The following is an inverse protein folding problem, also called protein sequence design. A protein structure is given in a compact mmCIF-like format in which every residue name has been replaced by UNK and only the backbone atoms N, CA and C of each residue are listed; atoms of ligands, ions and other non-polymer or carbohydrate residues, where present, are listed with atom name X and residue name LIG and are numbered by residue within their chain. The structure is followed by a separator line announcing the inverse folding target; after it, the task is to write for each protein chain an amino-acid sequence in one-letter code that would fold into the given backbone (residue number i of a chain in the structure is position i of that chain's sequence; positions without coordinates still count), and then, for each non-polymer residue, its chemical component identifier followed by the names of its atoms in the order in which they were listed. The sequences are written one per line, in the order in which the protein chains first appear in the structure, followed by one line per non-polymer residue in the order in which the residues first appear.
data_IF_860524500423
#
_entry.id   IF_860524500423
#
_cell.length_a   1.000
_cell.length_b   1.000
_cell.length_c   1.000
_cell.angle_alpha   90.00
_cell.angle_beta   90.00
_cell.angle_gamma   90.00
#
_symmetry.space_group_name_H-M   'P 1'
#
loop_
_entity.id
_entity.type
_entity.pdbx_description
1 polymer ?
#
# COMPACT_ATOMS: atom_id res chain seq x y z
N UNK A 1 -22.33 35.67 24.24
CA UNK A 1 -21.69 34.58 23.64
C UNK A 1 -21.42 34.00 22.36
N UNK A 2 -19.95 34.25 22.09
CA UNK A 2 -19.51 34.22 20.80
C UNK A 2 -18.44 33.05 20.45
N UNK A 3 -19.66 31.91 19.69
CA UNK A 3 -19.08 30.97 18.88
C UNK A 3 -17.60 31.28 18.11
N UNK A 4 -16.73 30.90 18.36
CA UNK A 4 -15.56 30.96 17.47
C UNK A 4 -15.66 29.83 16.03
N UNK A 5 -15.17 30.07 14.95
CA UNK A 5 -15.60 29.29 14.13
C UNK A 5 -14.31 28.32 14.02
N UNK A 6 -14.91 26.79 14.21
CA UNK A 6 -13.74 25.91 14.17
C UNK A 6 -12.86 26.31 13.27
N UNK A 7 -11.35 26.24 13.49
CA UNK A 7 -10.25 26.78 13.01
C UNK A 7 -9.95 25.70 11.85
N UNK A 8 -10.02 25.98 10.54
CA UNK A 8 -9.11 25.19 9.40
C UNK A 8 -7.63 25.53 9.27
N UNK A 9 -7.32 24.30 10.36
CA UNK A 9 -5.90 24.47 10.86
C UNK A 9 -5.62 23.16 9.85
N UNK A 10 -4.13 23.55 9.54
CA UNK A 10 -3.58 23.52 8.32
C UNK A 10 -2.02 22.00 9.18
N UNK A 11 -3.37 21.32 10.07
CA UNK A 11 -2.21 20.29 10.55
C UNK A 11 -2.16 18.35 10.38
N UNK A 12 -3.61 18.67 9.51
CA UNK A 12 -3.69 16.99 9.27
C UNK A 12 -3.19 16.63 8.14
N UNK A 13 -1.78 17.09 7.73
CA UNK A 13 -1.35 16.29 6.32
C UNK A 13 -0.81 14.54 6.91
N UNK A 14 -0.23 14.48 8.34
CA UNK A 14 0.05 13.17 8.74
C UNK A 14 -1.09 12.49 9.26
N UNK A 15 -1.84 12.64 9.50
CA UNK A 15 -3.32 11.35 9.73
C UNK A 15 -4.23 10.79 8.36
N UNK A 16 -3.64 11.69 7.23
CA UNK A 16 -3.84 10.71 6.45
C UNK A 16 -3.76 9.42 6.01
N UNK A 17 -4.61 8.41 5.73
CA UNK A 17 -4.90 7.18 5.09
C UNK A 17 -4.90 6.92 3.57
N UNK A 18 -3.77 5.96 2.68
CA UNK A 18 -4.55 5.43 1.47
C UNK A 18 -5.37 4.44 1.76
N UNK A 19 -6.64 4.59 1.01
CA UNK A 19 -7.38 3.39 0.75
C UNK A 19 -6.67 2.84 -0.90
N UNK A 20 -6.82 1.87 -1.45
CA UNK A 20 -6.49 1.55 -2.48
C UNK A 20 -8.44 1.27 -3.68
N UNK A 21 -8.75 1.75 -4.78
CA UNK A 21 -9.92 1.07 -4.77
C UNK A 21 -9.58 -0.02 -5.36
N UNK A 22 -10.48 -1.34 -4.98
CA UNK A 22 -10.37 -2.49 -5.51
C UNK A 22 -11.24 -2.71 -6.66
N UNK A 23 -12.47 -2.48 -6.19
CA UNK A 23 -13.35 -2.75 -6.94
C UNK A 23 -14.13 -0.82 -7.72
N UNK A 24 -14.00 -0.99 -9.09
CA UNK A 24 -14.23 0.36 -9.66
C UNK A 24 -15.37 0.86 -9.19
N UNK A 25 -15.73 2.17 -8.38
CA UNK A 25 -17.00 2.62 -8.74
C UNK A 25 -17.40 3.03 -10.21
N UNK A 26 -18.94 2.65 -9.73
CA UNK A 26 -19.87 2.71 -10.83
C UNK A 26 -21.31 2.82 -10.80
N UNK A 27 -21.85 3.80 -11.55
CA UNK A 27 -23.48 4.04 -11.13
C UNK A 27 -23.46 5.03 -10.02
N UNK A 28 -24.53 4.91 -9.26
CA UNK A 28 -24.53 5.14 -8.30
C UNK A 28 -23.17 5.97 -7.15
N UNK A 29 -22.43 4.60 -7.29
CA UNK A 29 -21.17 4.74 -6.57
C UNK A 29 -20.05 6.03 -6.94
N UNK A 30 -19.94 5.64 -8.17
CA UNK A 30 -19.38 6.63 -9.26
C UNK A 30 -20.29 8.20 -8.81
N UNK A 31 -21.29 8.37 -8.86
CA UNK A 31 -21.79 9.82 -8.39
C UNK A 31 -21.38 10.33 -7.39
N UNK A 32 -21.86 9.21 -6.29
CA UNK A 32 -21.73 9.70 -4.74
C UNK A 32 -19.98 9.73 -4.22
N UNK A 33 -19.10 9.26 -5.24
CA UNK A 33 -18.15 9.54 -5.11
C UNK A 33 -17.71 10.78 -5.54
N UNK A 34 -18.00 11.53 -6.99
CA UNK A 34 -17.17 12.97 -7.05
C UNK A 34 -18.34 14.05 -6.03
N UNK A 35 -19.68 14.11 -6.14
CA UNK A 35 -20.28 14.60 -5.09
C UNK A 35 -19.62 15.02 -3.61
N UNK A 36 -19.01 13.83 -3.66
CA UNK A 36 -18.01 13.57 -1.94
C UNK A 36 -16.57 14.55 -2.56
N UNK A 37 -16.29 13.85 -3.49
CA UNK A 37 -15.12 15.14 -4.21
C UNK A 37 -15.51 16.40 -4.19
N UNK A 38 -16.44 17.26 -4.38
CA UNK A 38 -16.73 18.33 -4.79
C UNK A 38 -17.02 18.84 -3.44
N UNK A 39 -17.57 18.47 -2.34
CA UNK A 39 -17.49 18.52 -1.14
C UNK A 39 -15.72 18.94 -0.54
N UNK A 40 -15.16 17.99 -0.63
CA UNK A 40 -13.79 17.96 0.21
C UNK A 40 -12.43 18.82 -0.30
N UNK A 41 -12.69 18.49 -2.07
CA UNK A 41 -11.69 18.84 -2.86
C UNK A 41 -11.95 20.43 -3.29
N UNK A 42 -11.08 20.94 -3.85
CA UNK A 42 -10.65 22.28 -4.69
C UNK A 42 -10.73 22.31 -6.10
N UNK A 43 -10.36 20.98 -6.89
CA UNK A 43 -9.74 21.20 -8.21
C UNK A 43 -9.71 19.89 -8.32
N UNK A 44 -10.56 19.38 -9.95
CA UNK A 44 -10.05 18.25 -10.99
C UNK A 44 -8.63 18.33 -11.83
N UNK A 45 -8.06 17.12 -11.83
CA UNK A 45 -7.24 17.05 -13.04
C UNK A 45 -7.57 16.12 -14.12
N UNK A 46 -7.58 15.98 -15.41
CA UNK A 46 -7.58 15.34 -16.51
C UNK A 46 -6.58 15.81 -17.27
N UNK A 47 -5.81 14.44 -17.83
CA UNK A 47 -4.18 14.14 -18.61
C UNK A 47 -5.20 14.44 -19.99
N UNK A 48 -4.67 15.02 -20.75
CA UNK A 48 -5.63 15.03 -22.32
C UNK A 48 -4.01 15.38 -23.13
N UNK A 49 -4.05 14.47 -23.75
CA UNK A 49 -2.02 14.12 -25.20
C UNK A 49 -2.88 15.29 -25.99
N UNK A 50 -1.55 14.97 -27.10
CA UNK A 50 -1.66 15.52 -28.57
C UNK A 50 -2.26 14.61 -29.31
N UNK A 51 -2.65 13.36 -28.99
CA UNK A 51 -3.96 12.20 -29.85
C UNK A 51 -5.03 12.85 -29.83
N UNK A 52 -5.70 11.87 -30.77
CA UNK A 52 -6.96 12.51 -31.12
C UNK A 52 -7.91 11.83 -30.11
N UNK A 53 -8.77 12.66 -29.15
CA UNK A 53 -9.93 12.19 -28.13
C UNK A 53 -11.16 12.12 -29.37
N UNK A 54 -12.20 11.25 -29.15
CA UNK A 54 -12.93 11.04 -29.48
C UNK A 54 -14.14 12.99 -29.75
N UNK A 55 -15.13 12.53 -30.94
CA UNK A 55 -16.42 13.96 -30.56
C UNK A 55 -16.47 14.20 -29.27
N UNK A 56 -16.63 13.31 -28.68
CA UNK A 56 -17.53 13.19 -27.52
C UNK A 56 -16.17 13.91 -26.30
N UNK A 57 -15.34 13.25 -26.34
CA UNK A 57 -13.99 13.54 -25.17
C UNK A 57 -13.95 15.05 -25.50
N UNK A 58 -13.83 15.63 -26.97
CA UNK A 58 -13.87 16.89 -27.15
C UNK A 58 -14.63 17.51 -26.47
N UNK A 59 -15.45 17.34 -26.45
CA UNK A 59 -16.87 18.01 -25.90
C UNK A 59 -16.91 18.26 -24.49
N UNK A 60 -16.12 17.38 -24.15
CA UNK A 60 -16.03 17.38 -22.23
C UNK A 60 -15.37 18.24 -22.21
N UNK A 61 -14.11 18.25 -22.94
CA UNK A 61 -13.03 19.58 -22.40
C UNK A 61 -13.53 20.67 -22.70
N UNK A 62 -14.29 21.18 -23.88
CA UNK A 62 -14.88 22.22 -23.92
C UNK A 62 -15.74 22.85 -23.33
N UNK A 63 -16.46 21.87 -22.56
CA UNK A 63 -17.69 22.17 -21.40
C UNK A 63 -16.85 22.46 -19.96
N UNK A 64 -15.77 22.24 -19.57
CA UNK A 64 -14.66 22.14 -18.66
C UNK A 64 -13.69 23.47 -19.13
N UNK A 65 -13.52 23.97 -20.09
CA UNK A 65 -12.68 25.38 -20.22
C UNK A 65 -13.07 26.48 -19.45
N UNK A 66 -14.21 26.86 -19.39
CA UNK A 66 -14.43 27.86 -18.52
C UNK A 66 -14.11 27.71 -17.17
N UNK A 67 -13.50 26.40 -16.65
CA UNK A 67 -13.50 26.65 -15.36
C UNK A 67 -12.16 25.85 -15.31
N UNK A 68 -11.27 26.45 -15.84
CA UNK A 68 -9.62 25.79 -16.19
C UNK A 68 -9.40 26.85 -14.71
N UNK A 69 -8.41 26.19 -14.09
CA UNK A 69 -7.78 26.84 -12.86
C UNK A 69 -6.65 27.48 -12.84
N UNK A 70 -5.82 27.64 -14.21
CA UNK A 70 -4.79 28.18 -14.70
C UNK A 70 -4.62 27.74 -16.25
N UNK A 71 -3.23 27.67 -16.82
CA UNK A 71 -3.13 27.29 -18.34
C UNK A 71 -2.82 25.65 -17.92
N UNK A 72 -2.74 24.90 -18.87
CA UNK A 72 -2.27 23.70 -18.98
C UNK A 72 -0.83 23.57 -18.60
N UNK A 73 -0.39 22.75 -17.78
CA UNK A 73 1.04 22.09 -17.63
C UNK A 73 1.16 21.02 -18.55
N UNK A 74 2.86 20.86 -18.96
CA UNK A 74 3.14 19.18 -18.94
C UNK A 74 3.23 18.20 -18.29
N UNK A 75 3.09 16.99 -18.27
CA UNK A 75 2.63 16.14 -17.57
C UNK A 75 3.02 14.65 -18.24
N UNK A 76 2.66 13.65 -17.29
CA UNK A 76 2.77 11.87 -17.92
C UNK A 76 2.44 12.00 -18.67
N UNK A 77 1.94 11.23 -20.01
CA UNK A 77 1.07 11.48 -20.69
C UNK A 77 0.56 12.41 -21.85
N UNK A 78 0.90 13.48 -21.74
CA UNK A 78 0.18 15.00 -22.50
C UNK A 78 0.40 16.11 -21.49
N UNK A 79 -0.84 16.91 -21.45
CA UNK A 79 -0.76 18.11 -20.78
C UNK A 79 -1.91 17.89 -20.09
N UNK A 80 -1.93 18.29 -18.39
CA UNK A 80 -2.87 18.12 -17.49
C UNK A 80 -3.65 19.26 -17.14
N UNK A 81 -4.50 19.34 -17.54
CA UNK A 81 -5.79 20.35 -17.42
C UNK A 81 -6.64 20.02 -15.69
N UNK A 82 -5.82 21.11 -15.31
CA UNK A 82 -6.63 21.40 -13.89
C UNK A 82 -7.89 22.40 -13.59
N UNK A 83 -8.64 22.01 -13.00
CA UNK A 83 -10.15 22.73 -13.06
C UNK A 83 -10.48 23.37 -12.10
N UNK A 84 -11.64 23.88 -11.71
CA UNK A 84 -12.48 24.21 -10.48
C UNK A 84 -13.26 22.91 -10.33
N UNK A 85 -13.07 22.63 -8.69
CA UNK A 85 -14.44 21.65 -8.58
C UNK A 85 -15.23 22.22 -8.09
N UNK A 86 -16.75 22.11 -8.16
CA UNK A 86 -18.24 22.59 -8.07
C UNK A 86 -18.58 22.38 -8.55
N UNK A 87 -20.30 22.96 -8.76
CA UNK A 87 -21.54 22.43 -9.51
C UNK A 87 -21.44 22.50 -10.60
N UNK A 88 -20.54 23.10 -11.34
CA UNK A 88 -20.87 22.82 -13.05
C UNK A 88 -19.73 22.20 -12.97
N UNK A 89 -18.69 21.68 -12.58
CA UNK A 89 -17.83 20.71 -13.03
C UNK A 89 -18.24 19.16 -13.05
N UNK A 90 -19.31 19.45 -11.65
CA UNK A 90 -19.75 18.04 -11.31
C UNK A 90 -20.34 17.55 -11.98
N UNK A 91 -21.53 18.70 -12.45
CA UNK A 91 -22.43 18.09 -13.62
C UNK A 91 -22.00 17.90 -14.67
N UNK A 92 -21.25 18.33 -15.52
CA UNK A 92 -20.05 17.75 -16.52
C UNK A 92 -19.48 16.23 -16.29
N UNK A 93 -19.05 16.14 -14.81
CA UNK A 93 -18.14 14.72 -14.75
C UNK A 93 -19.04 13.99 -14.86
N UNK A 94 -20.17 14.12 -14.33
CA UNK A 94 -21.13 13.33 -14.09
C UNK A 94 -22.41 13.27 -15.32
N UNK A 95 -22.31 13.66 -16.37
CA UNK A 95 -22.64 13.35 -17.40
C UNK A 95 -21.93 12.70 -18.51
N UNK A 96 -20.61 13.01 -18.35
CA UNK A 96 -19.21 12.25 -19.46
C UNK A 96 -19.33 11.09 -19.09
N UNK A 97 -19.68 10.69 -17.19
CA UNK A 97 -19.09 9.11 -17.20
C UNK A 97 -19.77 8.18 -16.67
N UNK A 98 -20.42 7.19 -16.44
CA UNK A 98 -21.49 6.37 -15.38
C UNK A 98 -20.06 5.85 -14.05
N UNK A 99 -18.98 5.87 -14.75
CA UNK A 99 -17.89 4.80 -14.13
C UNK A 99 -16.73 5.72 -14.48
N UNK A 100 -15.67 5.17 -13.06
CA UNK A 100 -14.06 5.50 -13.00
C UNK A 100 -13.56 5.45 -13.73
N UNK A 101 -13.43 4.47 -14.07
CA UNK A 101 -12.20 3.92 -15.21
C UNK A 101 -12.57 4.22 -16.38
N UNK A 102 -13.71 4.68 -16.97
CA UNK A 102 -14.20 5.37 -18.22
C UNK A 102 -13.49 6.48 -18.81
N UNK A 103 -12.92 7.04 -17.82
CA UNK A 103 -11.79 8.41 -17.85
C UNK A 103 -10.45 7.78 -18.54
N UNK A 104 -10.86 7.41 -19.89
CA UNK A 104 -9.85 6.66 -20.38
C UNK A 104 -10.15 7.24 -22.46
N UNK A 105 -8.79 7.56 -22.57
CA UNK A 105 -8.47 7.90 -24.18
C UNK A 105 -9.08 6.53 -25.04
N UNK A 106 -9.83 6.46 -26.22
CA UNK A 106 -10.20 7.89 -26.80
C UNK A 106 -11.24 8.64 -26.56
N UNK A 107 -12.29 7.99 -25.78
CA UNK A 107 -13.60 8.31 -25.41
C UNK A 107 -13.42 9.75 -24.58
N UNK A 108 -12.96 9.50 -23.63
CA UNK A 108 -12.86 10.70 -22.56
C UNK A 108 -11.65 11.17 -22.51
N UNK A 109 -10.75 12.28 -21.61
CA UNK A 109 -9.58 12.14 -21.21
C UNK A 109 -8.76 11.45 -20.35
N UNK A 110 -7.70 11.15 -20.17
CA UNK A 110 -7.26 10.42 -19.51
C UNK A 110 -7.13 11.13 -17.80
N UNK A 111 -7.40 9.58 -17.42
CA UNK A 111 -6.94 9.74 -15.42
C UNK A 111 -7.81 10.89 -14.65
N UNK A 112 -9.05 10.59 -14.75
CA UNK A 112 -9.78 11.54 -13.08
C UNK A 112 -9.29 11.74 -12.21
N UNK A 113 -8.81 12.77 -11.75
CA UNK A 113 -8.12 13.26 -10.00
C UNK A 113 -8.94 14.28 -9.56
N UNK A 114 -8.76 14.00 -8.00
CA UNK A 114 -9.11 15.20 -7.49
C UNK A 114 -8.02 15.90 -6.30
N UNK A 115 -8.67 17.05 -6.12
CA UNK A 115 -7.08 17.55 -5.26
C UNK A 115 -8.25 18.19 -4.30
N UNK A 116 -7.55 17.97 -3.05
CA UNK A 116 -7.60 19.64 -2.21
C UNK A 116 -7.56 20.74 -2.03
N UNK A 117 -7.97 21.84 -1.38
CA UNK A 117 -7.28 23.00 -1.23
C UNK A 117 -5.64 23.24 -0.74
N UNK A 118 -4.91 22.40 -0.79
CA UNK A 118 -3.79 22.45 -0.40
C UNK A 118 -2.73 21.97 -1.55
N UNK A 119 -3.52 21.02 -2.46
CA UNK A 119 -2.79 21.07 -3.29
C UNK A 119 -2.62 18.97 -3.16
N UNK A 120 -3.22 18.56 -1.85
CA UNK A 120 -2.59 17.11 -1.67
C UNK A 120 -3.73 16.41 -2.58
N UNK A 121 -3.58 15.26 -3.12
CA UNK A 121 -4.20 14.24 -4.06
C UNK A 121 -5.41 13.69 -2.85
N UNK A 122 -6.24 13.98 -3.11
CA UNK A 122 -8.10 13.41 -2.46
C UNK A 122 -8.14 11.76 -3.54
N UNK A 123 -8.27 11.96 -4.80
CA UNK A 123 -8.41 10.96 -5.36
C UNK A 123 -6.98 10.68 -6.48
N UNK A 124 -6.69 9.35 -6.33
CA UNK A 124 -6.05 9.37 -7.83
C UNK A 124 -5.93 8.37 -8.34
N UNK A 125 -6.51 8.37 -10.08
CA UNK A 125 -6.59 6.90 -11.38
C UNK A 125 -5.32 6.93 -12.13
N UNK A 126 -5.15 5.68 -12.07
CA UNK A 126 -4.64 5.72 -14.11
C UNK A 126 -5.54 4.33 -14.44
N UNK A 127 -6.66 5.08 -15.60
CA UNK A 127 -7.64 4.41 -15.72
C UNK A 127 -7.54 3.14 -16.82
N UNK A 128 -6.44 3.51 -17.35
CA UNK A 128 -5.53 2.63 -18.18
C UNK A 128 -5.16 1.95 -17.69
N UNK A 129 -4.83 1.34 -16.33
CA UNK A 129 -4.25 0.24 -15.54
C UNK A 129 -5.61 0.06 -14.37
N UNK A 130 -6.55 0.47 -14.62
CA UNK A 130 -7.69 0.36 -13.59
C UNK A 130 -7.39 0.26 -12.49
N UNK A 131 -6.43 1.22 -12.15
CA UNK A 131 -5.85 1.44 -10.74
C UNK A 131 -6.45 2.95 -10.07
N UNK A 132 -6.82 2.90 -8.55
CA UNK A 132 -7.22 4.21 -8.18
C UNK A 132 -6.44 3.76 -6.76
N UNK A 133 -6.32 4.77 -6.26
CA UNK A 133 -6.40 5.13 -4.65
C UNK A 133 -7.53 6.56 -3.58
N UNK A 134 -7.76 6.93 -2.74
CA UNK A 134 -8.32 7.84 -2.08
C UNK A 134 -7.37 8.08 -0.76
N UNK A 135 -6.78 9.18 -0.78
CA UNK A 135 -6.64 9.42 0.80
C UNK A 135 -7.56 9.88 1.55
N UNK A 136 -7.75 9.56 2.92
CA UNK A 136 -8.71 10.21 3.94
C UNK A 136 -7.94 10.30 5.15
N UNK A 137 -8.24 11.40 5.81
CA UNK A 137 -8.48 11.86 7.39
C UNK A 137 -9.53 10.71 7.92
N UNK A 138 -9.16 10.74 9.22
CA UNK A 138 -10.20 9.80 9.91
C UNK A 138 -12.05 10.25 9.71
N UNK A 139 -11.91 12.14 9.92
CA UNK A 139 -12.99 12.73 10.00
C UNK A 139 -13.45 12.58 8.36
N UNK A 140 -12.40 13.00 7.22
CA UNK A 140 -13.03 12.86 5.65
C UNK A 140 -13.87 11.51 5.53
N UNK A 141 -13.14 10.39 6.46
CA UNK A 141 -14.06 8.95 6.09
C UNK A 141 -15.12 8.78 6.79
N UNK A 142 -15.01 9.30 7.96
CA UNK A 142 -16.44 9.59 8.55
C UNK A 142 -17.38 10.43 7.87
N UNK A 143 -17.35 11.39 7.29
CA UNK A 143 -18.13 11.96 6.14
C UNK A 143 -18.72 11.18 5.06
N UNK A 144 -17.42 10.85 4.36
CA UNK A 144 -17.97 9.81 3.33
C UNK A 144 -18.90 8.86 3.48
N UNK A 145 -18.95 8.00 5.13
CA UNK A 145 -19.33 7.30 4.90
C UNK A 145 -20.76 7.87 5.57
N UNK A 146 -21.19 8.90 5.31
CA UNK A 146 -22.90 9.56 5.37
C UNK A 146 -23.07 9.80 3.96
N UNK A 147 -21.92 10.22 3.07
CA UNK A 147 -22.76 10.36 2.13
C UNK A 147 -22.67 9.26 0.83
N UNK A 148 -21.91 8.37 1.07
CA UNK A 148 -21.83 7.29 0.00
C UNK A 148 -21.37 6.02 1.15
N UNK A 149 -22.51 5.34 1.83
CA UNK A 149 -22.50 4.19 2.71
C UNK A 149 -21.87 3.15 1.88
N UNK A 150 -22.18 3.03 0.28
CA UNK A 150 -21.46 1.77 -0.34
C UNK A 150 -20.39 1.59 -0.23
N UNK A 151 -19.68 2.89 -1.04
CA UNK A 151 -18.19 2.77 -0.65
C UNK A 151 -17.58 3.01 0.38
N UNK A 152 -17.97 3.53 1.96
CA UNK A 152 -17.40 3.52 2.57
C UNK A 152 -17.03 2.18 3.62
N UNK A 153 -18.13 1.32 2.93
CA UNK A 153 -18.67 -0.25 3.47
C UNK A 153 -16.96 -0.36 2.48
N UNK A 154 -17.13 -0.58 1.21
CA UNK A 154 -15.53 -0.89 0.71
C UNK A 154 -14.17 -0.47 1.36
N UNK A 155 -14.46 0.70 1.69
CA UNK A 155 -12.91 1.04 2.36
C UNK A 155 -12.60 0.32 3.93
N UNK A 156 -13.96 0.67 4.64
CA UNK A 156 -14.10 -0.29 5.58
C UNK A 156 -13.76 -1.36 6.23
N UNK A 157 -13.97 -2.43 5.16
CA UNK A 157 -13.42 -3.50 4.77
C UNK A 157 -12.25 -3.89 4.58
N UNK A 158 -11.43 -3.01 4.22
CA UNK A 158 -10.16 -3.03 3.91
C UNK A 158 -9.71 -2.60 5.09
N UNK A 159 -10.06 -1.69 5.98
CA UNK A 159 -9.45 -0.51 6.88
C UNK A 159 -9.21 -1.88 8.33
N UNK A 160 -10.59 -2.65 8.49
CA UNK A 160 -10.78 -3.61 9.20
C UNK A 160 -9.57 -4.93 8.76
N UNK A 161 -9.57 -5.22 7.64
CA UNK A 161 -8.31 -6.49 7.08
C UNK A 161 -7.18 -6.04 7.43
N UNK A 162 -6.66 -4.40 6.75
CA UNK A 162 -5.34 -4.46 7.60
C UNK A 162 -5.21 -3.90 8.98
N UNK A 163 -6.05 -3.50 9.34
CA UNK A 163 -6.42 -3.73 11.46
C UNK A 163 -6.05 -5.15 11.81
N UNK A 164 -6.75 -5.82 11.15
CA UNK A 164 -6.89 -7.72 11.33
C UNK A 164 -5.20 -8.11 11.49
N UNK A 165 -5.14 -7.65 10.50
CA UNK A 165 -3.20 -7.92 9.86
C UNK A 165 -2.05 -7.48 10.71
N UNK A 166 -2.15 -6.34 11.22
CA UNK A 166 -1.54 -5.60 11.31
C UNK A 166 -1.09 -6.01 13.24
N UNK A 167 -2.40 -6.08 13.53
CA UNK A 167 -2.74 -6.66 15.31
C UNK A 167 -2.34 -8.18 15.43
N UNK A 168 -2.01 -9.40 13.65
CA UNK A 168 -1.83 -10.59 13.79
C UNK A 168 -0.42 -10.21 13.95
N UNK A 169 0.70 -9.66 12.49
CA UNK A 169 1.75 -9.09 13.22
C UNK A 169 2.44 -8.34 14.20
N UNK A 170 2.03 -8.00 15.14
CA UNK A 170 1.86 -7.35 16.15
C UNK A 170 2.33 -8.54 17.01
N UNK A 171 1.26 -9.48 17.49
CA UNK A 171 1.09 -10.17 17.79
C UNK A 171 1.81 -11.31 17.96
N UNK A 172 2.85 -11.46 16.42
CA UNK A 172 3.20 -12.61 16.47
C UNK A 172 5.04 -11.65 17.00
N UNK A 173 5.25 -10.50 16.55
CA UNK A 173 6.41 -10.21 17.05
C UNK A 173 6.45 -10.11 18.74
N UNK A 174 5.33 -9.72 19.26
CA UNK A 174 5.36 -9.89 20.61
C UNK A 174 5.34 -11.09 21.34
N UNK A 175 5.58 -12.27 20.89
CA UNK A 175 5.78 -13.60 20.91
C UNK A 175 6.69 -14.00 20.68
N UNK A 176 7.77 -13.17 19.68
CA UNK A 176 8.87 -13.79 18.96
C UNK A 176 9.70 -13.28 19.86
N UNK A 177 10.15 -12.09 20.28
CA UNK A 177 10.94 -12.06 21.36
C UNK A 177 11.67 -12.62 22.55
N UNK A 178 10.21 -12.76 23.16
CA UNK A 178 10.56 -13.77 24.57
C UNK A 178 10.71 -14.96 24.46
N UNK A 179 10.57 -15.89 23.21
CA UNK A 179 10.59 -16.82 22.69
C UNK A 179 12.16 -16.83 22.75
N UNK A 180 12.56 -16.33 21.48
CA UNK A 180 14.16 -15.94 21.23
C UNK A 180 14.96 -15.98 22.59
N UNK A 181 14.50 -15.04 23.08
CA UNK A 181 15.52 -14.95 24.23
C UNK A 181 15.49 -16.19 25.07
N UNK A 182 14.54 -17.00 25.34
CA UNK A 182 14.54 -18.13 26.44
C UNK A 182 15.54 -19.16 25.71
N UNK A 183 15.29 -19.69 24.38
CA UNK A 183 15.83 -20.65 23.51
C UNK A 183 16.86 -20.20 23.03
N UNK A 184 17.71 -18.71 22.95
CA UNK A 184 19.27 -17.99 23.34
C UNK A 184 19.85 -18.90 24.65
N UNK A 185 19.17 -18.53 25.40
CA UNK A 185 19.49 -18.92 26.99
C UNK A 185 19.69 -20.43 26.64
N UNK A 186 19.12 -21.28 26.63
CA UNK A 186 19.33 -22.63 25.90
C UNK A 186 20.15 -23.46 24.93
N UNK A 187 20.40 -22.66 24.13
CA UNK A 187 21.15 -22.77 23.04
C UNK A 187 22.70 -22.70 23.56
N UNK A 188 22.52 -21.33 24.33
CA UNK A 188 24.40 -20.92 24.23
C UNK A 188 24.68 -21.80 25.43
N UNK A 189 23.52 -22.80 26.41
CA UNK A 189 24.51 -23.58 27.02
C UNK A 189 25.05 -24.71 26.46
N UNK A 190 24.21 -25.24 25.39
CA UNK A 190 24.19 -26.57 24.62
C UNK A 190 25.23 -26.23 23.39
N UNK A 191 25.78 -24.98 23.23
CA UNK A 191 26.81 -24.87 22.14
C UNK A 191 28.30 -24.93 22.56
N UNK A 192 28.26 -25.16 23.87
CA UNK A 192 30.08 -25.09 24.71
C UNK A 192 30.49 -26.39 24.39
N UNK A 193 30.11 -27.20 23.34
CA UNK A 193 30.52 -28.26 22.31
C UNK A 193 30.04 -28.34 20.59
N UNK A 194 31.32 -28.81 20.01
CA UNK A 194 30.83 -29.07 19.04
C UNK A 194 29.56 -29.81 18.68
N UNK A 195 29.86 -30.69 19.00
CA UNK A 195 28.17 -31.72 18.70
C UNK A 195 27.16 -30.72 19.03
N UNK A 196 26.70 -30.25 20.33
CA UNK A 196 25.86 -29.45 20.75
C UNK A 196 25.56 -28.01 19.66
N UNK A 197 26.31 -27.71 19.22
CA UNK A 197 26.27 -26.80 17.91
C UNK A 197 26.05 -27.32 16.98
N UNK A 198 26.28 -28.16 16.40
CA UNK A 198 25.63 -28.83 15.14
C UNK A 198 24.27 -29.21 14.93
N UNK A 199 23.51 -29.81 16.62
CA UNK A 199 22.60 -30.50 16.77
C UNK A 199 21.39 -29.10 17.17
N UNK A 200 21.95 -28.12 17.84
CA UNK A 200 21.43 -26.62 17.53
C UNK A 200 20.84 -26.26 16.07
N UNK A 201 22.21 -26.43 14.89
CA UNK A 201 21.67 -25.98 13.59
C UNK A 201 20.89 -26.59 13.17
N UNK A 202 21.09 -28.65 13.19
CA UNK A 202 20.30 -28.87 12.61
C UNK A 202 18.69 -28.79 12.95
N UNK A 203 18.59 -28.48 14.11
CA UNK A 203 16.57 -28.09 14.52
C UNK A 203 16.49 -26.81 14.22
N UNK A 204 17.30 -26.00 14.09
CA UNK A 204 16.99 -24.75 13.61
C UNK A 204 17.12 -24.89 11.96
N UNK A 205 17.70 -25.83 11.19
CA UNK A 205 17.26 -26.11 9.74
C UNK A 205 15.89 -26.55 10.01
N UNK A 206 15.20 -27.91 10.79
CA UNK A 206 14.05 -28.07 10.26
C UNK A 206 13.23 -27.21 10.80
N UNK A 207 13.33 -25.91 11.17
CA UNK A 207 12.57 -24.92 11.65
C UNK A 207 12.16 -23.67 10.42
N UNK A 208 13.57 -23.83 9.91
CA UNK A 208 13.43 -23.38 8.51
C UNK A 208 12.97 -23.66 7.27
N UNK A 209 13.05 -24.79 7.71
CA UNK A 209 12.11 -25.84 6.15
C UNK A 209 10.43 -25.94 6.45
N UNK A 210 9.97 -25.64 7.73
CA UNK A 210 9.06 -25.93 8.34
C UNK A 210 7.67 -25.26 7.57
N UNK A 211 8.21 -23.79 6.86
CA UNK A 211 6.76 -23.19 6.36
C UNK A 211 6.19 -22.59 7.29
N UNK A 212 6.59 -22.62 8.39
CA UNK A 212 5.37 -22.17 10.15
C UNK A 212 6.16 -20.86 10.10
N UNK A 213 5.66 -19.47 10.01
CA UNK A 213 5.50 -18.58 9.72
C UNK A 213 6.82 -18.15 11.00
N UNK A 214 6.11 -18.27 12.23
CA UNK A 214 6.92 -17.77 13.61
C UNK A 214 7.96 -19.17 13.82
N UNK A 215 8.26 -20.01 13.50
CA UNK A 215 9.41 -20.73 13.56
C UNK A 215 10.22 -20.36 12.60
N UNK A 216 10.29 -20.48 11.35
CA UNK A 216 11.06 -19.78 10.30
C UNK A 216 11.70 -18.56 11.10
N UNK A 217 10.92 -17.50 11.33
CA UNK A 217 11.39 -16.20 12.33
C UNK A 217 12.19 -16.20 13.26
N UNK A 218 11.59 -17.33 14.25
CA UNK A 218 12.51 -17.41 15.90
C UNK A 218 14.23 -18.02 15.53
N UNK A 219 14.48 -19.06 13.86
CA UNK A 219 15.04 -20.01 13.86
C UNK A 219 16.08 -18.73 12.97
N UNK A 220 15.54 -17.65 12.13
CA UNK A 220 16.61 -17.17 11.62
C UNK A 220 17.19 -16.07 12.77
N UNK A 221 16.30 -15.49 13.61
CA UNK A 221 17.03 -14.70 14.59
C UNK A 221 18.08 -15.27 15.41
N UNK A 222 17.63 -16.63 15.88
CA UNK A 222 18.80 -17.28 16.28
C UNK A 222 20.18 -17.59 15.53
N UNK A 223 20.02 -17.99 14.53
CA UNK A 223 21.07 -18.17 13.85
C UNK A 223 21.44 -17.35 13.67
N UNK A 224 21.15 -16.01 13.40
CA UNK A 224 22.13 -14.44 13.59
C UNK A 224 22.95 -14.01 14.83
N UNK A 225 21.87 -14.54 16.01
CA UNK A 225 22.31 -14.35 17.29
C UNK A 225 23.75 -15.33 17.70
N UNK A 226 23.71 -16.40 17.17
CA UNK A 226 24.46 -17.49 17.26
C UNK A 226 25.49 -17.55 16.10
N UNK A 227 25.46 -16.88 15.16
CA UNK A 227 26.43 -16.82 13.98
C UNK A 227 26.75 -17.86 13.41
N UNK A 228 25.22 -18.87 13.44
CA UNK A 228 25.91 -20.24 12.63
C UNK A 228 26.28 -20.51 11.36
N UNK A 229 27.52 -19.79 10.80
CA UNK A 229 27.86 -19.94 9.42
C UNK A 229 27.42 -21.10 8.59
N UNK A 230 27.73 -22.43 9.22
CA UNK A 230 27.00 -23.48 8.72
C UNK A 230 25.73 -23.53 7.76
N UNK A 231 25.29 -22.76 8.16
CA UNK A 231 23.63 -22.85 7.54
C UNK A 231 23.51 -21.54 6.81
N UNK A 232 24.66 -20.66 6.32
CA UNK A 232 24.39 -19.88 5.54
C UNK A 232 23.99 -20.20 3.85
N UNK A 233 24.24 -21.13 3.62
CA UNK A 233 23.72 -21.61 2.21
C UNK A 233 22.40 -22.03 2.10
N UNK A 234 21.98 -22.57 3.43
CA UNK A 234 20.76 -22.96 3.63
C UNK A 234 19.80 -21.62 3.44
N UNK A 235 20.00 -20.96 4.42
CA UNK A 235 19.50 -19.55 3.94
C UNK A 235 19.71 -18.67 2.45
N UNK A 236 20.76 -19.00 1.75
CA UNK A 236 20.68 -18.14 0.52
C UNK A 236 19.44 -19.09 -0.13
N UNK A 237 19.53 -20.35 -0.19
CA UNK A 237 18.46 -21.35 -0.54
C UNK A 237 17.10 -20.65 -0.10
N UNK A 238 17.01 -20.95 0.52
CA UNK A 238 15.81 -20.20 1.51
C UNK A 238 15.41 -18.50 0.33
N UNK A 239 16.60 -18.03 0.58
CA UNK A 239 16.16 -16.52 -0.17
C UNK A 239 15.73 -16.41 -1.72
N UNK A 240 16.36 -17.50 -2.27
CA UNK A 240 16.32 -17.71 -3.53
C UNK A 240 14.93 -18.37 -3.55
N UNK A 241 13.89 -19.02 -2.67
CA UNK A 241 13.14 -19.45 -3.33
C UNK A 241 11.74 -18.60 -2.78
N UNK A 242 12.08 -17.28 -2.44
CA UNK A 242 10.56 -16.37 -1.32
C UNK A 242 9.55 -15.60 -2.79
N UNK A 243 10.58 -15.89 -4.07
CA UNK A 243 9.87 -15.49 -5.35
C UNK A 243 9.00 -16.16 -5.60
N UNK A 244 8.85 -17.55 -5.31
CA UNK A 244 8.05 -18.88 -5.60
C UNK A 244 7.07 -18.31 -5.24
N UNK A 245 5.92 -18.93 -5.87
CA UNK A 245 4.27 -18.53 -5.19
C UNK A 245 3.93 -19.96 -4.06
N UNK A 246 4.85 -21.16 -4.00
CA UNK A 246 4.56 -22.34 -3.75
C UNK A 246 4.84 -22.17 -2.26
N UNK A 247 6.14 -21.19 -1.99
CA UNK A 247 6.67 -20.59 -0.63
C UNK A 247 5.71 -19.80 0.05
N UNK A 248 4.35 -19.77 -0.64
CA UNK A 248 3.78 -18.29 0.28
C UNK A 248 2.71 -19.03 1.17
N UNK A 249 2.61 -19.17 2.74
CA UNK A 249 1.55 -19.15 3.20
C UNK A 249 0.19 -19.41 2.80
N UNK A 250 -0.96 -20.03 3.19
CA UNK A 250 -2.14 -19.80 2.32
C UNK A 250 -2.61 -19.03 2.60
N UNK A 251 -3.23 -18.50 3.96
CA UNK A 251 -3.41 -17.78 4.76
C UNK A 251 -3.59 -16.22 4.05
N UNK A 252 -2.19 -15.94 3.55
CA UNK A 252 -1.85 -14.54 2.51
C UNK A 252 -1.67 -15.13 1.17
N UNK A 253 -1.81 -16.18 0.61
CA UNK A 253 -1.64 -16.54 -0.72
C UNK A 253 -2.81 -16.13 -1.66
N UNK A 254 -4.52 -15.90 -1.14
CA UNK A 254 -5.11 -16.11 -2.06
C UNK A 254 -5.07 -13.94 -2.47
N UNK A 255 -4.13 -12.83 -1.38
CA UNK A 255 -4.18 -11.57 -1.81
C UNK A 255 -3.16 -11.21 -2.28
N UNK A 256 -3.01 -10.68 -3.57
CA UNK A 256 -1.69 -10.14 -3.78
C UNK A 256 -1.12 -8.96 -3.34
N UNK A 257 -1.52 -8.00 -2.38
CA UNK A 257 -1.41 -7.01 -1.36
C UNK A 257 -0.21 -7.95 -0.42
N UNK A 258 -0.91 -8.77 -0.03
CA UNK A 258 -0.50 -9.18 1.35
C UNK A 258 0.83 -10.25 1.35
N UNK A 259 0.31 -11.31 -0.12
CA UNK A 259 1.91 -11.90 -0.90
C UNK A 259 2.71 -11.00 -0.84
N UNK A 260 2.76 -9.97 -1.52
CA UNK A 260 4.26 -8.77 -2.06
C UNK A 260 4.18 -8.76 -0.52
N UNK A 261 3.87 -7.86 0.83
CA UNK A 261 4.33 -7.39 2.00
C UNK A 261 4.99 -8.54 2.37
N UNK A 262 4.38 -9.93 2.66
CA UNK A 262 4.86 -10.67 3.62
C UNK A 262 6.13 -11.42 2.78
N UNK A 263 6.58 -11.74 1.57
CA UNK A 263 7.56 -11.47 0.29
C UNK A 263 8.70 -10.48 1.14
N UNK A 264 8.22 -9.04 1.14
CA UNK A 264 9.37 -8.03 1.21
C UNK A 264 9.81 -8.57 2.74
N UNK A 265 8.67 -8.39 3.86
CA UNK A 265 9.28 -9.02 5.05
C UNK A 265 9.77 -10.18 5.30
N UNK A 266 9.80 -11.06 4.58
CA UNK A 266 10.44 -12.25 4.74
C UNK A 266 12.30 -12.08 4.63
N UNK A 267 12.20 -11.43 2.76
CA UNK A 267 13.24 -11.17 2.29
C UNK A 267 14.46 -10.07 3.44
N UNK A 268 13.74 -9.15 4.03
CA UNK A 268 14.19 -8.54 4.98
C UNK A 268 14.95 -8.91 5.97
N UNK A 269 14.14 -10.51 6.27
CA UNK A 269 14.92 -11.10 7.65
C UNK A 269 15.93 -11.75 7.22
N UNK A 270 16.03 -12.39 6.25
CA UNK A 270 16.68 -13.21 5.67
C UNK A 270 17.85 -12.37 4.87
N UNK A 271 17.62 -11.51 4.41
CA UNK A 271 19.03 -10.57 4.18
C UNK A 271 19.40 -9.99 4.97
N UNK A 272 18.78 -9.79 6.52
CA UNK A 272 19.35 -9.21 7.26
C UNK A 272 20.22 -10.36 8.06
N UNK A 273 19.76 -11.70 8.42
CA UNK A 273 20.86 -12.72 9.15
C UNK A 273 22.21 -13.53 7.83
N UNK A 274 21.96 -12.86 6.67
CA UNK A 274 23.21 -13.12 5.27
C UNK A 274 24.08 -12.31 6.13
N UNK A 275 23.50 -10.80 6.16
CA UNK A 275 24.70 -9.83 6.41
C UNK A 275 24.96 -9.71 7.64
N UNK A 276 24.77 -10.36 8.66
CA UNK A 276 25.52 -10.56 10.15
C UNK A 276 26.02 -11.83 10.07
N UNK A 277 25.40 -12.90 8.99
CA UNK A 277 26.80 -14.11 8.95
C UNK A 277 28.06 -13.51 7.71
N UNK A 278 27.87 -12.64 7.07
CA UNK A 278 29.44 -11.81 6.10
C UNK A 278 30.47 -11.14 6.56
N UNK A 279 29.52 -10.47 7.64
CA UNK A 279 30.84 -9.67 8.32
C UNK A 279 31.54 -10.12 9.12
N UNK A 280 31.93 -11.71 9.57
CA UNK A 280 32.51 -12.21 10.01
C UNK A 280 33.88 -12.63 8.88
N UNK A 281 34.13 -11.68 7.39
CA UNK A 281 34.64 -12.63 6.70
C UNK A 281 35.51 -11.46 5.56
N UNK A 282 36.50 -10.75 7.06
CA UNK A 282 37.93 -10.06 6.49
C UNK A 282 38.65 -9.22 7.98
N UNK A 283 39.47 -10.59 8.33
CA UNK A 283 40.77 -9.86 8.35
C UNK A 283 41.61 -10.73 7.97
N UNK A 284 42.60 -10.25 6.97
CA UNK A 284 43.71 -10.58 6.85
C UNK A 284 44.54 -10.15 8.26
N UNK A 285 45.01 -11.26 8.53
CA UNK A 285 46.30 -10.98 8.81
C UNK A 285 47.73 -11.13 8.29
N UNK A 286 48.22 -10.03 8.56
CA UNK A 286 49.83 -9.81 8.26
C UNK A 286 49.92 -8.96 6.93
#
# INVERSE_FOLDING_TARGET
MSSRPFSRSATDVSARRTYELLDEPVGRDYRSLVEAAVTEGASSVLTVSDGELSPAGRHVVELLRPLLAGSPTPGPGGHLLRFQLGEASRAVLLTAADRLFAWRRPALPDNLCFYRPDGSPWLVTIAAERLGYIELTQLERVRLAHTTPELASVLAHQAAHDAILATFERRLEERVDPLVDELLGHARRLTAGSEGRQGVADALLVWVASGDDLRVEVALEMIASLRLQELRQEIEQLRARLDDDASVPRAVAANSVLRKRWRARRRRLVDGVLIQLGAGTQLPAD
#
